data_IF_067575875986
#
_entry.id   IF_067575875986
#
_cell.length_a   1.000
_cell.length_b   1.000
_cell.length_c   1.000
_cell.angle_alpha   90.00
_cell.angle_beta   90.00
_cell.angle_gamma   90.00
#
_symmetry.space_group_name_H-M   'P 1'
#
loop_
_entity.id
_entity.type
_entity.pdbx_description
1 polymer ?
#
# COMPACT_ATOMS: atom_id res chain seq x y z
N UNK A 1 -14.73 8.08 22.78
CA UNK A 1 -14.93 7.56 21.43
C UNK A 1 -13.60 6.47 21.04
N UNK A 2 -14.11 5.38 20.69
CA UNK A 2 -13.23 3.89 20.60
C UNK A 2 -11.74 4.18 20.23
N UNK A 3 -10.78 4.08 20.58
CA UNK A 3 -9.37 4.05 20.06
C UNK A 3 -8.99 2.92 18.75
N UNK A 4 -9.64 3.50 17.70
CA UNK A 4 -9.35 2.38 16.80
C UNK A 4 -8.09 2.30 16.50
N UNK A 5 -7.69 0.59 16.70
CA UNK A 5 -6.30 0.11 16.83
C UNK A 5 -5.95 0.45 14.76
N UNK A 6 -4.65 1.18 14.71
CA UNK A 6 -3.89 1.67 14.07
C UNK A 6 -3.83 0.15 12.90
N UNK A 7 -4.72 0.41 11.84
CA UNK A 7 -4.91 -0.53 11.20
C UNK A 7 -3.47 -0.01 9.85
N UNK A 8 -2.57 -0.72 9.91
CA UNK A 8 -1.81 -0.39 9.01
C UNK A 8 -2.43 -0.05 7.26
N UNK A 9 -3.00 1.11 6.43
CA UNK A 9 -3.58 1.31 5.74
C UNK A 9 -2.27 2.05 4.90
N UNK A 10 -2.39 2.22 3.60
CA UNK A 10 -1.34 2.05 2.73
C UNK A 10 -0.61 3.38 2.98
N UNK A 11 -1.34 4.65 3.37
CA UNK A 11 -0.79 5.81 3.80
C UNK A 11 -0.01 5.68 4.67
N UNK A 12 -0.43 5.43 5.74
CA UNK A 12 0.52 5.37 7.49
C UNK A 12 1.89 4.64 6.66
N UNK A 13 1.81 3.26 6.43
CA UNK A 13 3.04 2.54 5.60
C UNK A 13 3.77 3.59 4.86
N UNK A 14 3.46 3.64 3.31
CA UNK A 14 3.96 4.87 3.23
C UNK A 14 4.48 5.91 4.13
N UNK A 15 4.20 6.38 4.43
CA UNK A 15 4.54 7.54 5.54
C UNK A 15 5.25 7.58 6.53
N UNK A 16 5.67 6.30 6.97
CA UNK A 16 6.53 5.68 7.79
C UNK A 16 7.61 5.24 7.11
N UNK A 17 7.59 4.60 5.87
CA UNK A 17 8.84 4.72 4.61
C UNK A 17 9.63 5.53 4.69
N UNK A 18 8.75 6.89 4.43
CA UNK A 18 9.49 8.00 3.96
C UNK A 18 10.51 8.45 5.16
N UNK A 19 9.49 8.57 6.21
CA UNK A 19 10.31 9.08 7.97
C UNK A 19 11.95 8.02 8.48
N UNK A 20 11.32 6.83 7.61
CA UNK A 20 12.16 5.82 7.95
C UNK A 20 13.77 6.31 6.90
N UNK A 21 13.47 6.51 5.96
CA UNK A 21 14.40 7.21 4.62
C UNK A 21 14.98 8.37 4.73
N UNK A 22 14.34 9.52 5.78
CA UNK A 22 14.66 11.00 6.26
C UNK A 22 15.35 10.66 7.34
N UNK A 23 15.50 9.61 8.21
CA UNK A 23 16.08 9.00 9.02
C UNK A 23 17.53 8.11 8.68
N UNK A 24 17.41 7.48 7.74
CA UNK A 24 18.48 6.89 7.22
C UNK A 24 19.63 7.60 6.42
N UNK A 25 19.00 8.73 5.89
CA UNK A 25 19.96 9.82 5.07
C UNK A 25 20.51 11.12 6.10
N UNK A 26 19.83 11.24 7.11
CA UNK A 26 20.51 11.98 7.97
C UNK A 26 22.11 11.92 8.80
N UNK A 27 22.22 10.14 8.41
CA UNK A 27 23.81 10.01 8.51
C UNK A 27 24.01 10.14 10.20
N UNK A 28 23.11 10.34 11.36
CA UNK A 28 23.68 10.42 12.38
C UNK A 28 23.26 9.16 13.07
N UNK A 29 22.88 7.60 12.60
CA UNK A 29 22.61 6.65 13.22
C UNK A 29 23.64 5.43 13.69
N UNK A 30 23.79 4.75 13.77
CA UNK A 30 24.56 3.53 14.31
C UNK A 30 24.19 2.36 12.95
N UNK A 31 24.99 1.56 13.05
CA UNK A 31 25.36 0.41 11.85
C UNK A 31 23.68 -0.30 12.35
N UNK A 32 23.49 -1.11 13.51
CA UNK A 32 22.20 -1.82 14.36
C UNK A 32 20.91 -0.71 14.30
N UNK A 33 21.11 0.38 14.33
CA UNK A 33 19.82 0.93 13.88
C UNK A 33 19.53 1.25 12.01
N UNK A 34 20.44 1.18 11.36
CA UNK A 34 20.15 1.16 10.00
C UNK A 34 19.56 -0.38 9.57
N UNK A 35 20.38 -1.12 10.33
CA UNK A 35 19.68 -2.41 9.83
C UNK A 35 18.57 -2.79 10.31
N UNK A 36 18.09 -2.47 11.47
CA UNK A 36 16.65 -2.14 12.34
C UNK A 36 15.88 -1.98 11.31
N UNK A 37 15.81 -0.06 10.49
CA UNK A 37 15.36 0.02 10.10
C UNK A 37 15.13 -0.27 8.87
N UNK A 38 16.20 -0.75 8.18
CA UNK A 38 16.03 -1.76 6.95
C UNK A 38 14.95 -2.65 6.64
N UNK A 39 14.77 -3.44 8.03
CA UNK A 39 14.55 -4.46 7.96
C UNK A 39 12.64 -3.85 8.39
N UNK A 40 12.37 -2.65 8.76
CA UNK A 40 11.19 -2.60 9.08
C UNK A 40 10.56 -1.67 7.67
N UNK A 41 11.68 -1.20 6.80
CA UNK A 41 11.29 -1.18 5.54
C UNK A 41 11.19 -2.01 4.72
N UNK A 42 11.57 -3.41 4.73
CA UNK A 42 10.73 -4.46 3.98
C UNK A 42 9.85 -5.07 4.24
N UNK A 43 9.09 -4.55 5.28
CA UNK A 43 8.58 -5.06 5.46
C UNK A 43 7.08 -4.26 5.56
N UNK A 44 7.34 -2.77 5.52
CA UNK A 44 6.19 -1.48 4.69
C UNK A 44 5.95 -1.98 3.21
N UNK A 45 7.30 -2.08 2.36
CA UNK A 45 6.89 -2.14 1.35
C UNK A 45 6.48 -3.28 0.77
N UNK A 46 6.53 -4.51 1.75
CA UNK A 46 5.95 -5.71 1.57
C UNK A 46 4.37 -5.48 1.49
N UNK A 47 3.69 -4.76 2.52
CA UNK A 47 2.34 -4.70 2.94
C UNK A 47 1.76 -3.56 1.90
N UNK A 48 2.47 -2.31 1.62
CA UNK A 48 2.18 -1.76 0.47
C UNK A 48 2.12 -1.98 -0.86
N UNK A 49 2.61 -3.24 -1.31
CA UNK A 49 2.52 -3.98 -2.50
C UNK A 49 1.60 -4.84 -1.77
N UNK A 50 0.96 -5.59 -1.27
CA UNK A 50 -0.23 -6.15 -0.93
C UNK A 50 -1.72 -5.26 -1.28
N UNK A 51 -1.48 -4.15 -0.67
CA UNK A 51 -2.44 -2.97 -0.63
C UNK A 51 -2.34 -3.21 -2.00
N UNK A 52 -1.39 -2.72 -2.69
CA UNK A 52 -1.79 -2.15 -4.57
C UNK A 52 -2.17 -3.32 -5.52
N UNK A 53 -1.77 -4.53 -5.18
CA UNK A 53 -2.51 -6.08 -5.46
C UNK A 53 -3.84 -6.06 -5.48
N UNK A 54 -4.03 -5.80 -4.48
CA UNK A 54 -5.49 -5.90 -3.79
C UNK A 54 -6.58 -4.81 -4.30
N UNK A 55 -5.83 -3.56 -4.70
CA UNK A 55 -7.07 -2.43 -5.27
C UNK A 55 -6.72 -2.30 -6.57
N UNK A 56 -5.73 -3.15 -7.32
CA UNK A 56 -5.48 -3.40 -8.95
C UNK A 56 -6.39 -4.68 -9.09
N UNK A 57 -6.55 -5.66 -8.35
CA UNK A 57 -7.68 -6.59 -8.45
C UNK A 57 -9.30 -6.21 -8.48
N UNK A 58 -9.33 -5.91 -7.24
CA UNK A 58 -10.58 -4.83 -7.08
C UNK A 58 -10.77 -4.24 -8.76
N UNK A 59 -9.98 -2.90 -8.96
CA UNK A 59 -10.42 -1.94 -10.48
C UNK A 59 -10.45 -3.65 -11.44
N UNK A 60 -9.75 -4.49 -11.78
CA UNK A 60 -10.24 -5.17 -12.52
C UNK A 60 -11.57 -6.29 -12.83
N UNK A 61 -11.82 -6.69 -11.58
CA UNK A 61 -13.17 -6.79 -11.02
C UNK A 61 -14.49 -6.15 -11.58
N UNK A 62 -14.19 -4.51 -11.15
CA UNK A 62 -15.49 -3.61 -11.55
C UNK A 62 -15.53 -3.70 -13.36
N UNK A 63 -14.16 -3.48 -13.98
CA UNK A 63 -14.09 -3.34 -15.17
C UNK A 63 -14.41 -4.69 -16.13
N UNK A 64 -14.95 -5.90 -15.80
CA UNK A 64 -15.02 -6.90 -16.00
C UNK A 64 -16.55 -7.03 -15.97
N UNK A 65 -17.22 -6.66 -14.81
CA UNK A 65 -18.27 -6.37 -14.53
C UNK A 65 -19.26 -5.54 -15.23
N UNK A 66 -18.43 -4.59 -15.33
CA UNK A 66 -19.17 -3.52 -16.70
C UNK A 66 -19.34 -3.71 -17.82
N UNK A 67 -18.29 -4.75 -18.38
CA UNK A 67 -18.14 -4.92 -19.72
C UNK A 67 -19.11 -6.23 -19.81
N UNK A 68 -20.36 -6.96 -18.72
CA UNK A 68 -21.26 -7.91 -18.95
C UNK A 68 -22.43 -6.56 -19.03
N UNK A 69 -22.62 -5.59 -19.24
CA UNK A 69 -23.56 -4.93 -19.37
C UNK A 69 -23.64 -5.26 -20.93
N UNK A 70 -25.29 -6.06 -21.34
CA UNK A 70 -24.86 -6.03 -22.74
C UNK A 70 -25.45 -4.84 -23.09
N UNK A 71 -24.85 -4.06 -23.98
CA UNK A 71 -24.88 -3.37 -25.22
C UNK A 71 -26.37 -3.98 -26.07
N UNK A 72 -27.38 -3.33 -25.28
CA UNK A 72 -28.70 -3.88 -25.92
C UNK A 72 -28.58 -3.48 -27.54
N UNK A 73 -28.00 -4.12 -28.30
CA UNK A 73 -27.76 -4.46 -29.92
C UNK A 73 -29.00 -4.90 -30.25
N UNK A 74 -30.19 -4.85 -30.16
CA UNK A 74 -31.23 -5.06 -31.44
C UNK A 74 -32.64 -4.62 -30.87
N UNK A 75 -32.77 -3.08 -30.97
CA UNK A 75 -33.60 -2.47 -31.13
C UNK A 75 -34.15 -2.32 -32.64
N UNK A 76 -34.59 -3.02 -33.60
CA UNK A 76 -35.29 -3.25 -34.73
C UNK A 76 -36.40 -3.73 -34.96
#
# INVERSE_FOLDING_TARGET
>A
MPKDKVKNNFEDSIGRLEKLVDNMESGESSLEQNLAWFEEGMELIKICQGHLTDAEHHVQELIKNNDQIPEDKDAK
#
